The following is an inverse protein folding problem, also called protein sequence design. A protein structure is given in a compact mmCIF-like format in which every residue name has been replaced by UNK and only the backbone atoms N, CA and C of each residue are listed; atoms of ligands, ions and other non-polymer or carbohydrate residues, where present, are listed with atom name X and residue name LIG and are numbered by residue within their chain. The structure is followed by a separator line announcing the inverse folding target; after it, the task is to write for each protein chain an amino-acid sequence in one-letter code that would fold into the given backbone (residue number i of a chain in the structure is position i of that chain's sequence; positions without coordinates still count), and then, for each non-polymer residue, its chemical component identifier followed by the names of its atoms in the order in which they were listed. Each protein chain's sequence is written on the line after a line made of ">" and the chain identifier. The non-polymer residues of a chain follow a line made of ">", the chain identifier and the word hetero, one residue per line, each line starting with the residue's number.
data_IF_878761312629
#
_entry.id   IF_878761312629
#
_cell.length_a   1.000
_cell.length_b   1.000
_cell.length_c   1.000
_cell.angle_alpha   90.00
_cell.angle_beta   90.00
_cell.angle_gamma   90.00
#
_symmetry.space_group_name_H-M   'P 1'
#
loop_
_entity.id
_entity.type
_entity.pdbx_description
1 polymer ?
#
# COMPACT_ATOMS: atom_id res chain seq x y z
N UNK A 1 6.94 -12.63 -16.98
CA UNK A 1 7.80 -12.35 -16.94
C UNK A 1 9.07 -12.66 -17.62
N UNK A 2 10.06 -12.50 -16.81
CA UNK A 2 10.83 -13.51 -17.39
C UNK A 2 11.43 -14.98 -17.12
N UNK A 3 10.21 -15.80 -16.69
CA UNK A 3 10.04 -17.27 -17.77
C UNK A 3 10.36 -16.84 -19.31
N UNK A 4 8.95 -16.20 -19.57
CA UNK A 4 8.12 -16.09 -21.03
C UNK A 4 9.36 -15.35 -21.92
N UNK A 5 10.47 -15.08 -21.43
CA UNK A 5 11.09 -13.77 -22.33
C UNK A 5 12.86 -14.21 -21.69
N UNK A 6 13.13 -14.94 -21.40
CA UNK A 6 14.32 -15.24 -20.74
C UNK A 6 14.66 -16.84 -20.72
N UNK A 7 16.09 -17.50 -21.04
CA UNK A 7 16.70 -18.65 -20.86
C UNK A 7 17.20 -18.94 -19.28
N UNK A 8 17.43 -20.06 -18.58
CA UNK A 8 18.41 -19.59 -17.54
C UNK A 8 19.94 -19.29 -17.87
N UNK A 9 20.70 -18.56 -16.97
CA UNK A 9 21.81 -18.26 -17.09
C UNK A 9 21.69 -16.25 -18.08
N UNK A 10 20.63 -16.24 -18.67
CA UNK A 10 20.79 -15.16 -19.28
C UNK A 10 20.43 -13.91 -18.03
N UNK A 11 20.90 -12.39 -18.80
CA UNK A 11 20.93 -11.34 -17.62
C UNK A 11 19.56 -10.88 -17.83
N UNK A 12 19.04 -10.31 -16.59
CA UNK A 12 17.57 -9.54 -16.38
C UNK A 12 18.47 -8.50 -15.90
N UNK A 13 18.66 -7.14 -16.05
CA UNK A 13 18.66 -5.86 -16.02
C UNK A 13 17.27 -5.24 -15.38
N UNK A 14 17.32 -4.54 -14.22
CA UNK A 14 16.55 -3.73 -13.63
C UNK A 14 17.20 -2.33 -12.99
N UNK A 15 16.61 -1.12 -13.82
CA UNK A 15 17.55 -0.06 -13.46
C UNK A 15 16.94 0.70 -12.30
N UNK A 16 15.93 0.55 -11.62
CA UNK A 16 14.85 0.69 -10.72
C UNK A 16 14.09 0.02 -9.83
N UNK A 17 15.13 -1.23 -9.25
CA UNK A 17 15.38 -2.29 -8.64
C UNK A 17 14.34 -2.43 -7.41
N UNK A 18 13.86 -1.30 -6.70
CA UNK A 18 13.38 -0.87 -5.19
C UNK A 18 13.88 -1.64 -4.22
N UNK A 19 12.69 -2.38 -3.74
CA UNK A 19 12.93 -3.34 -2.87
C UNK A 19 13.53 -4.96 -3.58
N UNK A 20 13.75 -5.08 -5.12
CA UNK A 20 14.33 -6.46 -5.46
C UNK A 20 13.58 -6.97 -5.85
N UNK A 21 12.67 -7.42 -6.19
CA UNK A 21 11.55 -7.95 -6.68
C UNK A 21 11.81 -8.94 -8.31
N UNK A 22 12.54 -7.75 -9.41
CA UNK A 22 12.96 -8.55 -10.57
C UNK A 22 14.61 -9.07 -9.82
N UNK A 23 15.41 -8.92 -9.66
CA UNK A 23 16.91 -9.48 -9.25
C UNK A 23 16.56 -10.38 -8.43
N UNK A 24 15.82 -10.82 -7.26
CA UNK A 24 15.35 -11.91 -6.51
C UNK A 24 14.77 -12.68 -7.34
N UNK A 25 13.73 -12.42 -8.41
CA UNK A 25 13.22 -13.55 -8.99
C UNK A 25 13.79 -13.74 -10.07
N UNK A 26 14.57 -13.52 -10.88
CA UNK A 26 15.85 -13.84 -11.79
C UNK A 26 17.09 -14.70 -11.07
N UNK A 27 17.38 -14.16 -9.56
CA UNK A 27 18.22 -15.31 -8.75
C UNK A 27 17.34 -16.62 -8.81
N UNK A 28 16.27 -16.67 -8.30
CA UNK A 28 15.64 -18.33 -8.02
C UNK A 28 15.53 -18.52 -9.15
N UNK A 29 15.56 -18.12 -10.45
CA UNK A 29 15.12 -18.33 -11.60
C UNK A 29 16.46 -19.42 -12.54
N UNK A 30 17.22 -18.76 -12.04
CA UNK A 30 18.89 -19.08 -12.24
C UNK A 30 19.33 -17.93 -13.31
N UNK A 31 18.70 -17.14 -13.47
CA UNK A 31 19.02 -16.28 -13.94
C UNK A 31 20.42 -14.96 -13.68
N UNK A 32 21.06 -14.77 -14.38
CA UNK A 32 22.13 -13.23 -13.57
C UNK A 32 20.65 -12.29 -13.40
N UNK A 33 21.45 -11.36 -12.95
CA UNK A 33 20.69 -10.32 -12.72
C UNK A 33 22.00 -8.82 -12.69
N UNK A 34 21.59 -7.37 -12.91
CA UNK A 34 21.72 -6.26 -12.73
C UNK A 34 20.90 -5.61 -12.32
N UNK A 35 20.47 -5.13 -10.92
CA UNK A 35 19.83 -4.16 -10.20
C UNK A 35 20.49 -2.93 -9.76
N UNK A 36 19.81 -1.63 -10.52
CA UNK A 36 20.22 -0.65 -9.81
C UNK A 36 19.26 0.35 -8.87
N UNK A 37 19.71 1.04 -7.58
CA UNK A 37 18.97 1.77 -6.95
C UNK A 37 19.77 2.52 -5.92
N UNK A 38 18.85 3.55 -6.44
CA UNK A 38 19.44 5.34 -5.69
C UNK A 38 19.69 4.80 -4.50
N UNK A 39 18.04 4.33 -3.87
CA UNK A 39 18.47 4.15 -1.73
C UNK A 39 19.20 3.07 -1.46
N UNK A 40 19.80 3.48 -0.62
CA UNK A 40 21.38 2.74 -0.03
C UNK A 40 20.13 1.46 0.52
N UNK A 41 18.61 1.82 1.54
CA UNK A 41 17.98 1.32 2.33
C UNK A 41 17.55 0.03 1.16
N UNK A 42 16.84 0.39 -0.22
CA UNK A 42 16.60 -0.31 -1.07
C UNK A 42 17.39 -1.67 -1.13
N UNK A 43 18.61 -1.14 -1.50
CA UNK A 43 20.03 -1.68 -2.17
C UNK A 43 20.09 -3.19 -1.03
N UNK A 44 20.53 -2.70 0.06
CA UNK A 44 20.41 -3.45 1.38
C UNK A 44 19.18 -4.72 1.26
N UNK A 45 18.05 -4.24 1.55
CA UNK A 45 16.81 -5.15 1.59
C UNK A 45 16.60 -6.28 0.60
N UNK A 46 17.29 -5.59 -0.69
CA UNK A 46 17.24 -6.10 -1.66
C UNK A 46 18.54 -7.56 -2.12
N UNK A 47 19.63 -7.19 -1.36
CA UNK A 47 21.00 -8.28 -1.16
C UNK A 47 20.57 -9.45 0.20
N UNK A 48 19.48 -8.55 1.22
CA UNK A 48 19.24 -9.76 2.25
C UNK A 48 18.30 -10.76 1.50
N UNK A 49 17.45 -10.00 0.77
CA UNK A 49 16.65 -11.26 -0.04
C UNK A 49 17.05 -12.04 -0.93
N UNK A 50 18.21 -11.34 -1.72
CA UNK A 50 19.06 -12.57 -2.62
C UNK A 50 19.88 -13.77 -1.83
N UNK A 51 20.60 -13.00 -0.50
CA UNK A 51 21.26 -13.64 0.22
C UNK A 51 20.21 -15.01 0.75
N UNK A 52 18.90 -14.73 0.80
CA UNK A 52 18.04 -15.75 1.66
C UNK A 52 17.64 -16.77 0.34
N UNK A 53 17.64 -16.21 -0.89
CA UNK A 53 17.34 -16.95 -2.03
C UNK A 53 18.63 -18.14 -2.66
N UNK A 54 19.46 -17.53 -2.14
CA UNK A 54 20.38 -18.67 -2.70
C UNK A 54 20.80 -19.47 -1.67
N UNK A 55 20.37 -18.94 0.16
CA UNK A 55 20.97 -20.32 1.06
C UNK A 55 19.55 -20.96 1.14
N UNK A 56 18.50 -20.84 1.11
CA UNK A 56 17.00 -21.13 1.27
C UNK A 56 16.25 -21.38 -0.09
N UNK A 57 16.60 -21.20 -1.20
CA UNK A 57 15.25 -20.97 -2.55
C UNK A 57 14.80 -19.97 -2.37
N UNK A 58 14.33 -19.36 -1.11
CA UNK A 58 12.74 -18.47 -0.74
C UNK A 58 13.15 -17.27 -0.22
N UNK A 59 12.66 -16.35 -0.25
CA UNK A 59 12.63 -15.17 0.84
C UNK A 59 11.55 -15.47 2.24
N UNK A 60 12.05 -15.27 3.33
CA UNK A 60 11.12 -15.71 4.44
C UNK A 60 10.55 -14.11 4.57
N UNK A 61 8.93 -14.45 4.72
CA UNK A 61 8.09 -13.22 4.80
C UNK A 61 7.21 -13.27 6.40
N UNK A 62 7.77 -12.43 7.31
CA UNK A 62 7.82 -11.85 8.48
C UNK A 62 6.04 -11.40 8.22
N UNK A 63 5.47 -12.47 8.65
CA UNK A 63 3.84 -11.67 8.87
C UNK A 63 3.61 -10.60 10.00
N UNK A 64 3.47 -9.71 9.86
CA UNK A 64 2.98 -8.42 10.20
C UNK A 64 1.80 -8.24 10.40
N UNK A 65 1.13 -9.21 12.37
CA UNK A 65 -0.30 -8.70 12.42
C UNK A 65 -0.79 -7.41 12.91
N UNK A 66 -1.00 -6.83 11.78
CA UNK A 66 -1.83 -5.62 12.07
C UNK A 66 -2.71 -5.95 12.75
N UNK A 67 -3.15 -4.91 14.16
CA UNK A 67 -4.16 -5.52 14.52
C UNK A 67 -5.48 -5.39 14.18
N UNK A 68 -6.98 -5.35 14.77
CA UNK A 68 -7.89 -5.24 13.79
C UNK A 68 -8.78 -4.17 14.04
N UNK A 69 -8.58 -3.40 13.44
CA UNK A 69 -9.31 -1.99 13.17
C UNK A 69 -10.68 -2.42 13.15
N UNK A 70 -11.31 -1.26 14.97
CA UNK A 70 -12.33 -1.56 15.47
C UNK A 70 -13.64 -1.28 13.87
N UNK A 71 -13.33 -0.43 13.30
CA UNK A 71 -13.86 0.01 11.98
C UNK A 71 -13.43 0.09 10.91
N UNK A 72 -14.24 0.22 9.93
CA UNK A 72 -13.60 -0.29 8.36
C UNK A 72 -13.44 1.12 7.73
N UNK A 73 -12.51 1.90 6.59
CA UNK A 73 -12.82 2.92 5.96
C UNK A 73 -14.17 2.77 5.66
N UNK A 74 -14.50 1.88 5.14
CA UNK A 74 -16.17 1.66 4.33
C UNK A 74 -17.60 2.31 5.26
N UNK A 75 -17.00 1.69 6.88
CA UNK A 75 -18.02 2.06 7.63
C UNK A 75 -18.32 3.60 7.69
N UNK A 76 -17.29 4.38 7.94
CA UNK A 76 -16.71 5.74 7.75
C UNK A 76 -17.78 6.61 6.24
N UNK A 77 -17.07 6.15 5.32
CA UNK A 77 -17.77 6.55 4.64
C UNK A 77 -19.49 6.08 4.00
N UNK A 78 -19.97 5.40 4.58
CA UNK A 78 -21.22 4.99 4.73
C UNK A 78 -22.17 6.24 5.05
N UNK A 79 -21.57 6.40 6.66
CA UNK A 79 -21.55 7.47 7.49
C UNK A 79 -21.51 9.00 6.76
N UNK A 80 -20.71 9.33 6.51
CA UNK A 80 -20.88 10.32 6.05
C UNK A 80 -21.85 10.90 4.50
N UNK A 81 -22.35 9.60 4.02
CA UNK A 81 -23.19 9.71 3.02
C UNK A 81 -24.41 10.14 3.72
N UNK A 82 -24.62 9.12 4.86
CA UNK A 82 -25.79 8.87 5.84
C UNK A 82 -26.37 10.72 6.21
N UNK A 83 -24.94 11.21 6.64
CA UNK A 83 -24.78 12.52 7.26
C UNK A 83 -25.39 13.38 6.05
N UNK A 84 -24.64 13.51 5.01
CA UNK A 84 -24.81 14.33 3.75
C UNK A 84 -25.98 14.11 3.45
N UNK A 85 -27.00 13.13 3.21
CA UNK A 85 -28.45 12.83 2.66
C UNK A 85 -29.19 13.73 4.17
N UNK A 86 -28.92 13.70 5.67
CA UNK A 86 -29.76 14.11 6.59
C UNK A 86 -29.51 15.60 6.44
N UNK A 87 -28.31 15.82 6.50
CA UNK A 87 -28.03 17.60 6.51
C UNK A 87 -28.23 18.40 5.07
N UNK A 88 -28.88 17.55 3.95
CA UNK A 88 -28.74 18.19 2.57
C UNK A 88 -27.81 18.71 2.11
N UNK A 89 -26.43 18.77 2.89
CA UNK A 89 -25.23 19.26 2.10
C UNK A 89 -24.21 18.49 2.75
N UNK A 90 -22.68 18.88 2.46
CA UNK A 90 -21.70 18.11 2.63
C UNK A 90 -21.40 18.10 4.26
N UNK A 91 -21.42 16.90 4.85
CA UNK A 91 -20.85 17.27 6.79
C UNK A 91 -19.24 17.88 6.86
N UNK A 92 -19.26 18.35 7.69
CA UNK A 92 -18.09 18.73 8.22
C UNK A 92 -17.40 18.21 9.36
N UNK A 93 -16.39 18.23 9.58
CA UNK A 93 -15.51 17.80 10.92
C UNK A 93 -16.31 18.13 12.16
N UNK A 94 -17.04 19.19 12.13
CA UNK A 94 -18.07 19.58 13.19
C UNK A 94 -19.20 19.08 13.22
N UNK A 95 -19.95 18.90 12.21
CA UNK A 95 -21.29 17.74 11.96
C UNK A 95 -21.00 16.70 12.71
N UNK A 96 -19.74 15.80 12.31
CA UNK A 96 -19.14 14.46 12.51
C UNK A 96 -19.43 14.56 14.49
N UNK A 97 -18.83 15.33 15.03
CA UNK A 97 -18.36 15.85 16.31
C UNK A 97 -19.61 15.93 16.83
N UNK A 98 -20.88 16.49 16.56
CA UNK A 98 -22.24 16.74 17.06
C UNK A 98 -23.38 15.62 16.80
N UNK A 99 -22.86 14.73 15.60
CA UNK A 99 -24.42 13.81 15.18
C UNK A 99 -23.61 13.00 14.86
N UNK A 100 -22.53 12.10 14.94
CA UNK A 100 -21.54 11.17 14.17
C UNK A 100 -21.80 9.94 15.60
N UNK A 101 -21.77 8.29 15.41
CA UNK A 101 -21.85 7.74 16.38
C UNK A 101 -20.49 7.20 16.34
N UNK A 102 -19.41 7.83 15.31
CA UNK A 102 -18.09 7.53 15.21
C UNK A 102 -17.37 8.63 15.88
N UNK A 103 -16.02 8.57 16.65
CA UNK A 103 -15.04 9.76 17.17
C UNK A 103 -14.72 10.30 15.70
N UNK A 104 -14.44 11.94 15.75
CA UNK A 104 -14.05 12.68 14.33
C UNK A 104 -12.70 11.94 14.11
N UNK A 105 -11.67 12.32 15.55
CA UNK A 105 -9.87 11.77 15.16
C UNK A 105 -10.33 10.15 13.86
N UNK A 106 -10.99 9.03 14.23
CA UNK A 106 -10.87 7.72 13.49
C UNK A 106 -10.80 8.07 12.03
N UNK A 107 -11.95 8.94 11.48
CA UNK A 107 -11.72 10.15 9.94
C UNK A 107 -10.37 10.60 10.04
N UNK A 108 -9.69 11.58 10.58
CA UNK A 108 -8.37 11.75 10.43
C UNK A 108 -7.28 10.72 10.48
N UNK A 109 -7.67 9.42 11.11
CA UNK A 109 -6.99 8.44 11.30
C UNK A 109 -6.47 7.71 10.02
N UNK A 110 -7.93 7.30 9.47
CA UNK A 110 -8.01 6.86 8.11
C UNK A 110 -7.95 7.64 7.02
N UNK A 111 -8.18 8.99 6.66
CA UNK A 111 -8.21 10.05 5.58
C UNK A 111 -7.46 10.86 6.08
N UNK A 112 -6.24 10.93 5.15
CA UNK A 112 -5.25 12.15 5.31
C UNK A 112 -5.68 13.58 5.79
N UNK A 113 -6.94 13.98 4.68
CA UNK A 113 -7.59 15.29 5.13
C UNK A 113 -9.29 15.32 5.07
N UNK A 114 -10.01 16.26 5.32
CA UNK A 114 -11.61 16.01 5.25
C UNK A 114 -12.08 15.87 3.84
N UNK A 115 -11.33 16.41 3.18
CA UNK A 115 -11.82 16.62 1.37
C UNK A 115 -11.79 14.88 1.14
N UNK A 116 -10.58 14.17 1.35
CA UNK A 116 -9.92 12.69 1.10
C UNK A 116 -11.42 11.93 1.53
N UNK A 117 -11.82 12.12 2.70
CA UNK A 117 -13.03 11.27 3.56
C UNK A 117 -14.34 11.93 2.54
N UNK A 118 -14.47 12.37 2.21
CA UNK A 118 -15.69 13.43 1.63
C UNK A 118 -15.92 12.48 -0.21
N UNK A 119 -14.79 12.54 -1.05
CA UNK A 119 -14.23 11.80 -2.19
C UNK A 119 -13.90 10.57 -1.81
N UNK A 120 -13.32 9.79 -0.86
CA UNK A 120 -14.14 8.47 -0.75
C UNK A 120 -15.23 7.65 -0.46
N UNK A 121 -15.85 8.95 0.02
CA UNK A 121 -17.84 8.87 0.03
C UNK A 121 -18.29 8.72 -1.02
N UNK A 122 -17.13 9.55 -1.79
CA UNK A 122 -18.54 9.95 -3.26
C UNK A 122 -19.03 11.36 -3.24
N UNK A 123 -18.78 11.98 -2.12
CA UNK A 123 -19.00 13.02 -1.51
C UNK A 123 -18.45 14.42 -2.59
N UNK A 124 -19.22 15.26 -3.87
CA UNK A 124 -18.26 16.06 -4.27
C UNK A 124 -18.49 17.11 -3.73
N UNK A 125 -17.70 18.40 -3.57
CA UNK A 125 -17.94 19.71 -3.52
C UNK A 125 -18.01 20.15 -4.89
N UNK A 126 -19.26 20.38 -5.58
CA UNK A 126 -19.11 21.30 -6.47
C UNK A 126 -18.54 22.74 -6.30
N UNK A 127 -17.60 23.07 -7.20
CA UNK A 127 -16.55 24.18 -6.96
C UNK A 127 -17.08 24.97 -7.75
#
# INVERSE_FOLDING_TARGET
>A
IIRLSTNEGDVVLDALCGAGTTPVTAARLGRRYVGIEIDERYVQITREKIAQVEQNGYVERKSIHKPHQKYTKKELQLELRDMAVKLGRLPTPDDVRDMSEYDLKLFFDLFPTWGKALKAAKLEVRL
#
